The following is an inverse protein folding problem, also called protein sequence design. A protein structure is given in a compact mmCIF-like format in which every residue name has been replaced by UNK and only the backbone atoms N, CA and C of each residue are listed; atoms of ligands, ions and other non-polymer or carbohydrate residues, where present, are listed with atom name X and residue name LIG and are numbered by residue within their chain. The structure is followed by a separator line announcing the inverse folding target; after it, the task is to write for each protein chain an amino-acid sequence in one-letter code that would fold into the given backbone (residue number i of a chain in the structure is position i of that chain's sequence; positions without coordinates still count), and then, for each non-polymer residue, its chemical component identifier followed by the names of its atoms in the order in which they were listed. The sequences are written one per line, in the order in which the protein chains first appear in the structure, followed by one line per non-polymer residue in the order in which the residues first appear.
data_IF_563173596003
#
_entry.id   IF_563173596003
#
_cell.length_a   1.000
_cell.length_b   1.000
_cell.length_c   1.000
_cell.angle_alpha   90.00
_cell.angle_beta   90.00
_cell.angle_gamma   90.00
#
_symmetry.space_group_name_H-M   'P 1'
#
loop_
_entity.id
_entity.type
_entity.pdbx_description
1 polymer ?
#
# COMPACT_ATOMS: atom_id res chain seq x y z
N UNK A 1 -1.75 -13.13 -12.10
CA UNK A 1 -0.89 -14.03 -13.34
C UNK A 1 -0.75 -15.34 -13.80
N UNK A 2 -0.77 -16.38 -13.00
CA UNK A 2 -0.45 -17.73 -12.92
C UNK A 2 -2.49 -18.62 -13.11
N UNK A 3 -2.67 -18.19 -11.91
CA UNK A 3 -4.16 -18.86 -11.60
C UNK A 3 -5.29 -17.95 -11.65
N UNK A 4 -5.20 -16.81 -11.87
CA UNK A 4 -6.45 -15.47 -12.08
C UNK A 4 -6.82 -15.07 -10.77
N UNK A 5 -6.21 -15.77 -9.53
CA UNK A 5 -7.11 -15.20 -8.45
C UNK A 5 -5.85 -15.36 -7.09
N UNK A 6 -6.71 -14.52 -6.33
CA UNK A 6 -5.38 -14.73 -4.77
C UNK A 6 -5.49 -15.93 -4.37
N UNK A 7 -4.28 -16.18 -3.67
CA UNK A 7 -3.84 -17.59 -3.31
C UNK A 7 -4.59 -18.09 -2.13
N UNK A 8 -4.92 -17.03 -0.96
CA UNK A 8 -5.49 -17.22 0.08
C UNK A 8 -6.55 -16.82 0.33
N UNK A 9 -7.60 -16.09 -0.85
CA UNK A 9 -8.84 -15.62 -0.31
C UNK A 9 -9.49 -17.06 -0.85
N UNK A 10 -10.97 -16.95 -0.31
CA UNK A 10 -11.97 -17.91 -0.67
C UNK A 10 -12.60 -17.33 -1.65
N UNK A 11 -13.01 -18.51 -2.49
CA UNK A 11 -13.61 -18.22 -3.99
C UNK A 11 -15.22 -18.28 -3.34
N UNK A 12 -15.73 -18.53 -2.51
CA UNK A 12 -17.07 -18.65 -2.06
C UNK A 12 -17.39 -17.35 -1.30
N UNK A 13 -16.57 -17.07 -0.45
CA UNK A 13 -16.99 -15.81 0.61
C UNK A 13 -15.95 -14.86 0.41
N UNK A 14 -15.49 -13.94 -0.88
CA UNK A 14 -14.32 -13.36 -0.76
C UNK A 14 -14.29 -11.91 0.40
N UNK A 15 -15.46 -11.71 1.02
CA UNK A 15 -15.55 -10.58 1.81
C UNK A 15 -15.39 -11.24 3.04
N UNK A 16 -14.96 -12.61 3.48
CA UNK A 16 -14.15 -12.97 4.88
C UNK A 16 -13.18 -13.08 4.80
N UNK A 17 -12.93 -11.49 5.15
CA UNK A 17 -11.39 -11.39 5.82
C UNK A 17 -10.92 -12.30 6.78
N UNK A 18 -11.57 -12.60 7.39
CA UNK A 18 -11.16 -13.24 8.65
C UNK A 18 -10.46 -14.46 8.32
N UNK A 19 -11.30 -15.71 7.39
CA UNK A 19 -10.71 -16.67 6.71
C UNK A 19 -9.43 -16.48 5.92
N UNK A 20 -9.62 -15.17 5.06
CA UNK A 20 -8.03 -15.30 4.61
C UNK A 20 -7.13 -15.23 5.63
N UNK A 21 -7.23 -13.77 6.12
CA UNK A 21 -5.99 -13.67 7.57
C UNK A 21 -6.00 -15.43 8.12
N UNK A 22 -6.71 -16.13 8.38
CA UNK A 22 -6.51 -17.37 8.67
C UNK A 22 -5.39 -18.10 7.67
N UNK A 23 -5.68 -18.43 6.15
CA UNK A 23 -4.95 -18.63 5.52
C UNK A 23 -3.44 -18.64 4.79
N UNK A 24 -3.53 -17.11 5.41
CA UNK A 24 -2.36 -16.83 5.06
C UNK A 24 -1.13 -16.79 6.53
N UNK A 25 -1.50 -16.91 7.82
CA UNK A 25 -1.01 -17.21 8.68
C UNK A 25 -0.74 -18.25 8.64
N UNK A 26 -1.50 -19.62 8.39
CA UNK A 26 -1.23 -21.09 8.32
C UNK A 26 -0.24 -21.45 6.57
N UNK A 27 -0.15 -20.48 5.91
CA UNK A 27 0.37 -20.74 4.43
C UNK A 27 -0.37 -21.59 3.79
N UNK A 28 -1.85 -21.45 3.96
CA UNK A 28 -3.05 -22.35 3.06
C UNK A 28 -3.31 -21.35 1.77
N UNK A 29 -2.70 -22.43 1.01
CA UNK A 29 -2.87 -21.89 -0.49
C UNK A 29 -2.83 -23.45 -1.44
N UNK A 30 -3.93 -23.32 -2.34
CA UNK A 30 -3.41 -25.12 -3.11
C UNK A 30 -3.30 -24.18 -4.94
N UNK A 31 -2.86 -24.52 -5.76
CA UNK A 31 -2.63 -24.58 -7.60
C UNK A 31 -3.77 -25.24 -7.97
N UNK A 32 -4.77 -25.11 -8.57
CA UNK A 32 -5.83 -25.90 -9.08
C UNK A 32 -5.28 -26.75 -10.25
N UNK A 33 -5.43 -28.26 -10.45
CA UNK A 33 -5.24 -28.71 -11.26
C UNK A 33 -5.32 -28.53 -12.87
N UNK A 34 -6.15 -27.45 -13.23
CA UNK A 34 -6.60 -27.44 -14.20
C UNK A 34 -5.66 -26.43 -14.73
N UNK A 35 -4.54 -25.94 -13.65
CA UNK A 35 -3.32 -25.10 -14.07
C UNK A 35 -1.94 -25.48 -14.03
N UNK A 36 -1.56 -25.84 -15.54
CA UNK A 36 -0.34 -26.44 -15.73
C UNK A 36 1.14 -25.49 -15.18
N UNK A 37 1.77 -25.67 -14.50
CA UNK A 37 2.68 -24.96 -13.90
C UNK A 37 3.98 -25.50 -13.82
N UNK A 38 5.34 -25.16 -14.31
CA UNK A 38 6.56 -25.91 -14.23
C UNK A 38 7.06 -26.99 -12.67
N UNK A 39 7.83 -27.43 -12.83
CA UNK A 39 8.10 -27.93 -11.35
C UNK A 39 9.00 -26.48 -10.66
N UNK A 40 9.72 -25.78 -11.29
CA UNK A 40 10.69 -24.69 -10.84
C UNK A 40 9.71 -23.77 -10.59
N UNK A 41 8.56 -23.31 -11.13
CA UNK A 41 7.60 -22.61 -11.24
C UNK A 41 6.81 -22.69 -9.71
N UNK A 42 6.68 -23.69 -8.83
CA UNK A 42 6.00 -24.28 -8.22
C UNK A 42 6.97 -24.18 -7.44
N UNK A 43 8.36 -25.01 -7.55
CA UNK A 43 9.50 -24.63 -5.78
C UNK A 43 9.78 -23.17 -5.76
N UNK A 44 9.82 -22.24 -7.12
CA UNK A 44 9.75 -20.75 -6.40
C UNK A 44 9.16 -20.07 -5.73
N UNK A 45 7.19 -20.37 -5.96
CA UNK A 45 6.51 -19.88 -5.17
C UNK A 45 6.33 -21.01 -3.85
N UNK A 46 7.01 -22.05 -3.79
CA UNK A 46 6.73 -22.58 -2.23
C UNK A 46 7.70 -21.86 -1.48
N UNK A 47 8.61 -21.59 -2.06
CA UNK A 47 10.09 -20.78 -1.39
C UNK A 47 9.74 -18.98 -1.01
N UNK A 48 8.61 -18.79 -1.78
CA UNK A 48 8.07 -17.44 -1.26
C UNK A 48 7.31 -17.42 0.02
N UNK A 49 6.15 -18.24 -0.60
CA UNK A 49 4.79 -18.38 0.66
C UNK A 49 5.46 -19.63 1.62
N UNK A 50 6.63 -18.72 2.50
CA UNK A 50 6.79 -19.41 3.67
C UNK A 50 6.35 -18.23 5.06
N UNK A 51 5.62 -18.85 6.12
CA UNK A 51 5.57 -18.75 7.25
C UNK A 51 6.36 -17.63 7.69
N UNK A 52 7.89 -18.14 8.48
CA UNK A 52 8.71 -17.50 9.01
C UNK A 52 9.61 -16.90 7.93
N UNK A 53 9.80 -15.56 7.77
CA UNK A 53 10.37 -14.58 7.04
C UNK A 53 11.48 -14.90 6.70
N UNK A 54 12.59 -15.32 7.95
CA UNK A 54 13.66 -15.34 8.03
C UNK A 54 14.39 -16.73 7.25
N UNK A 55 13.24 -17.69 6.79
CA UNK A 55 13.69 -19.14 6.00
C UNK A 55 12.84 -18.93 4.19
N UNK A 56 12.31 -16.92 4.32
CA UNK A 56 11.82 -16.89 2.58
C UNK A 56 12.66 -16.69 1.51
N UNK A 57 12.73 -17.09 0.74
CA UNK A 57 13.67 -16.77 -0.10
C UNK A 57 13.93 -14.97 -0.12
N UNK A 58 15.12 -14.70 -0.70
CA UNK A 58 16.02 -13.08 -0.96
C UNK A 58 15.90 -13.16 -2.16
N UNK A 59 15.62 -11.89 -2.21
CA UNK A 59 15.62 -11.32 -3.85
C UNK A 59 17.10 -11.70 -4.59
N UNK A 60 17.93 -11.64 -3.70
CA UNK A 60 19.48 -12.33 -4.34
C UNK A 60 19.21 -14.07 -5.32
N UNK A 61 18.48 -14.20 -4.59
CA UNK A 61 17.94 -15.71 -4.60
C UNK A 61 17.06 -15.93 -5.61
N UNK A 62 15.96 -15.07 -5.20
CA UNK A 62 15.41 -15.27 -6.40
C UNK A 62 15.74 -14.88 -8.14
N UNK A 63 16.59 -13.84 -8.24
CA UNK A 63 17.01 -13.44 -9.17
C UNK A 63 17.86 -14.68 -9.86
N UNK A 64 18.48 -15.39 -8.76
CA UNK A 64 19.53 -16.90 -9.48
C UNK A 64 18.59 -18.05 -9.75
N UNK A 65 17.71 -17.99 -9.29
CA UNK A 65 16.46 -19.07 -9.41
C UNK A 65 16.42 -19.19 -10.94
N UNK A 66 16.31 -20.49 -11.70
CA UNK A 66 16.02 -20.92 -12.48
C UNK A 66 15.11 -20.63 -12.83
N UNK A 67 13.86 -20.84 -12.53
CA UNK A 67 12.52 -20.07 -12.99
C UNK A 67 12.55 -18.74 -13.85
N UNK A 68 13.79 -17.93 -12.72
CA UNK A 68 13.22 -16.50 -13.24
C UNK A 68 14.60 -16.13 -14.19
N UNK A 69 15.63 -17.08 -14.49
CA UNK A 69 16.90 -17.11 -15.11
C UNK A 69 16.35 -17.28 -16.63
N UNK A 70 15.20 -18.14 -16.90
CA UNK A 70 14.41 -18.90 -17.82
C UNK A 70 13.99 -17.76 -18.57
N UNK A 71 14.51 -17.30 -20.18
CA UNK A 71 14.37 -16.38 -21.14
C UNK A 71 14.31 -15.15 -20.66
N UNK A 72 15.58 -14.64 -19.42
CA UNK A 72 15.89 -13.74 -19.25
C UNK A 72 16.29 -12.96 -20.23
N UNK A 73 15.59 -11.34 -20.58
CA UNK A 73 16.55 -10.91 -21.28
C UNK A 73 18.09 -9.49 -20.68
N UNK A 74 18.79 -9.89 -21.34
CA UNK A 74 20.45 -9.67 -20.70
C UNK A 74 20.30 -7.90 -20.54
N UNK A 75 19.14 -7.15 -21.29
CA UNK A 75 19.25 -5.21 -20.89
C UNK A 75 18.09 -5.21 -19.35
N UNK A 76 17.74 -6.61 -18.63
CA UNK A 76 17.16 -6.11 -17.29
C UNK A 76 17.90 -7.30 -16.31
N UNK A 77 18.93 -7.84 -16.73
CA UNK A 77 20.49 -8.36 -16.36
C UNK A 77 21.31 -7.11 -15.18
N UNK A 78 21.82 -6.18 -16.22
CA UNK A 78 22.46 -5.23 -15.95
C UNK A 78 21.68 -4.06 -14.73
N UNK A 79 21.43 -3.86 -13.23
CA UNK A 79 20.93 -2.59 -13.00
C UNK A 79 21.82 -1.51 -13.12
N UNK A 80 23.07 -2.04 -13.69
CA UNK A 80 23.74 -0.41 -13.89
C UNK A 80 23.20 0.28 -15.62
N UNK A 81 23.24 -0.76 -16.34
CA UNK A 81 23.01 -0.29 -17.35
C UNK A 81 21.71 0.30 -17.61
N UNK A 82 20.27 0.48 -16.80
CA UNK A 82 19.41 0.89 -17.09
C UNK A 82 20.04 2.43 -16.50
N UNK A 83 20.38 2.62 -15.01
CA UNK A 83 20.71 3.53 -14.32
C UNK A 83 21.37 4.53 -15.12
N UNK A 84 22.37 4.40 -16.61
CA UNK A 84 22.76 5.28 -17.31
C UNK A 84 22.01 6.36 -18.59
N UNK A 85 20.63 5.61 -18.56
CA UNK A 85 19.92 6.20 -19.88
C UNK A 85 18.94 7.03 -18.96
N UNK A 86 18.79 7.42 -17.66
CA UNK A 86 17.98 8.69 -17.43
C UNK A 86 18.82 9.53 -16.32
N UNK A 87 19.26 10.16 -16.86
CA UNK A 87 20.25 11.54 -16.08
C UNK A 87 18.64 12.36 -15.61
N UNK A 88 18.17 12.11 -14.27
CA UNK A 88 17.06 13.09 -13.56
C UNK A 88 17.99 14.37 -13.97
N UNK A 89 17.36 14.97 -14.34
CA UNK A 89 18.46 16.87 -14.22
C UNK A 89 18.04 17.07 -12.71
N UNK A 90 19.00 17.41 -11.88
CA UNK A 90 19.36 18.12 -10.69
C UNK A 90 18.62 19.21 -10.97
N UNK A 91 17.38 19.39 -10.89
CA UNK A 91 16.52 20.60 -10.65
C UNK A 91 16.14 20.90 -8.84
N UNK A 92 16.69 21.99 -8.26
CA UNK A 92 16.33 22.29 -6.58
C UNK A 92 14.90 23.07 -6.67
N UNK A 93 13.89 21.74 -7.27
CA UNK A 93 12.61 22.27 -6.93
C UNK A 93 12.16 22.54 -5.22
N UNK A 94 12.58 22.19 -4.30
CA UNK A 94 12.47 22.19 -2.88
C UNK A 94 12.72 23.78 -2.48
N UNK A 95 13.87 24.15 -3.10
CA UNK A 95 14.16 25.71 -2.46
C UNK A 95 12.99 26.37 -3.19
N UNK A 96 12.59 26.13 -4.50
CA UNK A 96 11.79 27.27 -5.25
C UNK A 96 10.31 27.13 -4.18
N UNK A 97 10.00 26.25 -4.04
CA UNK A 97 8.54 25.86 -3.22
C UNK A 97 8.54 26.24 -1.48
N UNK A 98 10.07 27.06 -1.20
CA UNK A 98 10.39 27.77 -0.08
C UNK A 98 9.57 29.26 0.03
N UNK A 99 9.86 29.96 -1.46
CA UNK A 99 9.14 31.31 -1.54
C UNK A 99 7.91 31.23 -1.48
N UNK A 100 7.42 32.08 -0.88
CA UNK A 100 5.88 32.88 -0.93
C UNK A 100 6.21 33.53 -1.67
N UNK A 101 4.89 33.81 -2.50
CA UNK A 101 4.56 34.71 -3.49
C UNK A 101 4.57 35.95 -3.05
N UNK A 102 5.61 36.89 -3.69
CA UNK A 102 5.77 38.13 -3.69
C UNK A 102 5.27 39.05 -4.33
N UNK A 103 3.81 39.46 -3.18
CA UNK A 103 3.39 40.52 -3.37
C UNK A 103 1.82 40.17 -3.34
N UNK A 104 1.35 39.87 -2.26
CA UNK A 104 0.18 40.13 -1.11
C UNK A 104 0.84 40.83 0.74
N UNK A 105 0.71 41.58 0.50
CA UNK A 105 0.03 43.00 1.33
C UNK A 105 -0.05 43.86 0.94
N UNK A 106 -1.66 44.29 1.96
CA UNK A 106 -2.52 45.61 2.18
C UNK A 106 -3.04 46.66 0.72
N UNK A 107 -4.46 46.04 0.32
CA UNK A 107 -5.36 47.15 0.34
C UNK A 107 -6.90 46.40 0.22
N UNK A 108 -7.34 46.86 1.57
CA UNK A 108 -8.81 46.79 1.66
C UNK A 108 -9.80 46.36 0.47
N UNK A 109 -10.81 45.30 0.03
CA UNK A 109 -11.99 45.20 -0.38
C UNK A 109 -12.76 43.94 -0.55
N UNK A 110 -13.37 43.71 0.31
CA UNK A 110 -15.03 42.88 -0.05
C UNK A 110 -14.32 41.06 0.03
N UNK A 111 -14.07 40.14 0.61
CA UNK A 111 -15.34 39.03 1.30
C UNK A 111 -16.06 38.66 1.70
N UNK A 112 -17.60 38.66 2.21
CA UNK A 112 -18.41 38.45 3.38
C UNK A 112 -17.78 37.21 3.86
N UNK A 113 -17.41 37.76 5.27
CA UNK A 113 -17.80 36.35 6.08
C UNK A 113 -16.54 36.17 7.14
N UNK A 114 -16.49 37.42 7.68
CA UNK A 114 -15.93 38.01 9.45
C UNK A 114 -17.18 38.05 10.60
N UNK A 115 -17.41 37.19 11.05
CA UNK A 115 -17.93 37.01 12.47
C UNK A 115 -17.27 36.55 13.71
N UNK A 116 -16.42 37.60 14.19
CA UNK A 116 -15.23 37.49 15.43
C UNK A 116 -16.66 36.98 16.29
N UNK A 117 -16.78 36.07 17.61
CA UNK A 117 -17.44 36.33 18.62
C UNK A 117 -16.68 35.48 19.36
N UNK A 118 -15.76 36.15 20.12
CA UNK A 118 -15.19 36.27 21.18
C UNK A 118 -15.82 35.59 22.39
N UNK A 119 -15.10 34.37 22.84
CA UNK A 119 -15.25 34.39 24.65
C UNK A 119 -16.39 34.37 25.53
N UNK A 120 -17.07 33.41 25.54
CA UNK A 120 -17.85 33.08 26.97
C UNK A 120 -17.54 31.40 27.16
N UNK A 121 -16.94 30.75 27.45
CA UNK A 121 -16.70 29.97 28.67
C UNK A 121 -17.28 30.19 30.13
N UNK A 122 -18.49 29.97 30.38
CA UNK A 122 -18.54 29.51 31.71
C UNK A 122 -19.99 29.84 32.34
N UNK A 123 -20.66 29.28 32.99
CA UNK A 123 -21.33 28.60 33.61
C UNK A 123 -22.98 28.65 32.75
N UNK A 124 -23.48 27.55 32.67
CA UNK A 124 -24.68 27.06 33.35
C UNK A 124 -25.01 25.59 33.79
N UNK A 125 -24.44 25.13 34.58
CA UNK A 125 -25.25 24.16 35.52
C UNK A 125 -26.45 24.26 35.80
N UNK A 126 -27.71 23.72 34.99
CA UNK A 126 -28.62 23.06 36.09
C UNK A 126 -29.35 22.56 34.75
N UNK A 127 -30.49 21.66 35.09
CA UNK A 127 -31.80 20.83 35.40
C UNK A 127 -32.51 21.46 34.54
N UNK A 128 -32.94 20.17 33.59
CA UNK A 128 -34.22 19.46 34.28
C UNK A 128 -34.15 18.07 33.13
N UNK A 129 -35.14 16.99 33.74
CA UNK A 129 -34.66 15.60 33.09
C UNK A 129 -36.34 15.76 32.03
N UNK A 130 -35.73 14.34 31.34
CA UNK A 130 -37.44 13.47 30.75
C UNK A 130 -36.67 13.16 29.57
N UNK A 131 -36.47 11.23 29.82
CA UNK A 131 -35.85 10.45 28.78
C UNK A 131 -35.94 9.11 29.55
N UNK A 132 -36.73 9.14 30.26
CA UNK A 132 -37.34 7.77 30.82
C UNK A 132 -38.07 6.62 30.24
N UNK A 133 -37.30 5.89 29.68
CA UNK A 133 -38.56 5.27 28.88
C UNK A 133 -37.63 3.58 29.05
N UNK A 134 -37.79 3.08 30.12
CA UNK A 134 -37.61 1.20 30.13
C UNK A 134 -38.00 0.69 28.61
N UNK A 135 -36.83 -0.09 28.84
CA UNK A 135 -37.27 -2.09 29.06
C UNK A 135 -36.29 -2.16 28.50
#
# INVERSE_FOLDING_TARGET
MLVGAYPFEDPQEPENFRRTIQRILNVQYSIPEYVDISPECHQLISRIFVADPAKRITIPEIRNHEWFLKNLPADLMDENMTSNRFQEPDQPIITEATIPAAGTNSRNQYFPGSLDIEHDMEEDLENDPDLDIHV
#
